data_IF_949345876139
#
_entry.id   IF_949345876139
#
_cell.length_a   1.000
_cell.length_b   1.000
_cell.length_c   1.000
_cell.angle_alpha   90.00
_cell.angle_beta   90.00
_cell.angle_gamma   90.00
#
_symmetry.space_group_name_H-M   'P 1'
#
loop_
_entity.id
_entity.type
_entity.pdbx_description
1 polymer ?
#
# COMPACT_ATOMS: atom_id res chain seq x y z
N UNK A 1 -14.02 -7.92 3.16
CA UNK A 1 -13.70 -8.77 2.60
C UNK A 1 -11.95 -8.44 2.13
N UNK A 2 -11.65 -9.47 1.72
CA UNK A 2 -9.91 -8.97 1.68
C UNK A 2 -10.11 -8.57 -0.27
N UNK A 3 -9.41 -7.49 -0.21
CA UNK A 3 -9.21 -7.17 -1.95
C UNK A 3 -8.12 -8.06 -2.21
N UNK A 4 -8.19 -8.32 -3.26
CA UNK A 4 -7.85 -9.18 -4.35
C UNK A 4 -6.73 -8.12 -5.07
N UNK A 5 -5.12 -9.21 -5.06
CA UNK A 5 -4.05 -8.81 -5.86
C UNK A 5 -4.22 -8.03 -7.12
N UNK A 6 -3.74 -6.89 -7.40
CA UNK A 6 -4.05 -6.76 -8.87
C UNK A 6 -2.64 -6.13 -9.59
N UNK A 7 -2.52 -5.00 -9.66
CA UNK A 7 -1.28 -4.37 -10.55
C UNK A 7 0.26 -3.53 -9.65
N UNK A 8 0.85 -3.39 -9.73
CA UNK A 8 2.20 -2.42 -9.44
C UNK A 8 1.76 -1.46 -10.07
N UNK A 9 1.70 -0.14 -9.72
CA UNK A 9 2.34 1.41 -10.54
C UNK A 9 3.17 1.56 -10.34
N UNK A 10 4.17 1.57 -8.69
CA UNK A 10 5.60 2.02 -9.18
C UNK A 10 5.52 2.95 -7.88
N UNK A 11 6.75 3.63 -7.67
CA UNK A 11 7.00 4.56 -6.31
C UNK A 11 6.74 6.32 -7.36
N UNK A 12 5.42 6.97 -6.54
CA UNK A 12 5.43 8.27 -6.62
C UNK A 12 6.73 9.16 -5.40
N UNK A 13 7.76 9.74 -6.31
CA UNK A 13 8.33 10.75 -5.63
C UNK A 13 8.33 11.69 -4.57
N UNK A 14 7.09 12.20 -5.70
CA UNK A 14 6.11 13.29 -5.25
C UNK A 14 5.40 13.50 -3.96
N UNK A 15 5.18 12.46 -4.11
CA UNK A 15 4.28 11.78 -2.76
C UNK A 15 4.82 11.00 -1.91
N UNK A 16 6.03 10.74 -2.11
CA UNK A 16 6.99 9.66 -1.02
C UNK A 16 6.05 8.48 -0.94
N UNK A 17 5.54 7.77 -1.73
CA UNK A 17 4.71 6.44 -1.54
C UNK A 17 4.85 5.95 -2.77
N UNK A 18 4.78 3.94 -2.37
CA UNK A 18 4.60 3.46 -3.40
C UNK A 18 3.15 3.12 -3.88
N UNK A 19 2.67 3.14 -4.95
CA UNK A 19 1.47 2.89 -5.65
C UNK A 19 0.98 1.66 -6.67
N UNK A 20 -0.28 1.18 -5.84
CA UNK A 20 -0.49 -0.53 -6.53
C UNK A 20 -1.58 -0.22 -6.39
N UNK A 21 -2.21 -0.91 -7.09
CA UNK A 21 -4.04 -1.61 -7.78
C UNK A 21 -4.70 -2.37 -6.50
N UNK A 22 -5.48 -2.49 -6.21
CA UNK A 22 -5.87 -4.25 -5.57
C UNK A 22 -7.98 -4.04 -6.42
N UNK A 23 -8.36 -5.61 -6.45
CA UNK A 23 -9.46 -5.61 -6.65
C UNK A 23 -10.75 -5.82 -5.67
N UNK A 24 -11.59 -4.77 -5.71
CA UNK A 24 -12.30 -5.54 -4.86
C UNK A 24 -14.17 -6.01 -5.84
N UNK A 25 -14.64 -6.90 -5.83
CA UNK A 25 -15.53 -7.94 -6.99
C UNK A 25 -15.75 -7.23 -8.10
N UNK A 26 -14.06 -7.06 -8.71
CA UNK A 26 -13.51 -6.82 -9.96
C UNK A 26 -14.15 -5.03 -10.21
N UNK A 27 -14.15 -4.47 -9.10
CA UNK A 27 -13.57 -2.71 -8.91
C UNK A 27 -12.45 -2.79 -8.27
N UNK A 28 -11.91 -1.83 -9.60
CA UNK A 28 -9.86 -1.37 -8.90
C UNK A 28 -9.80 -0.01 -8.03
N UNK A 29 -9.66 -0.52 -6.88
CA UNK A 29 -9.12 0.18 -5.27
C UNK A 29 -7.79 0.52 -5.71
N UNK A 30 -8.15 2.07 -5.47
CA UNK A 30 -6.34 2.32 -5.39
C UNK A 30 -5.74 2.34 -4.18
N UNK A 31 -4.17 2.18 -4.24
CA UNK A 31 -3.69 1.80 -2.90
C UNK A 31 -2.08 2.80 -2.81
N UNK A 32 -1.69 2.82 -1.79
CA UNK A 32 -0.74 3.70 -1.88
C UNK A 32 -0.04 3.27 -0.25
N UNK A 33 1.29 3.20 -0.43
CA UNK A 33 2.11 2.91 1.20
C UNK A 33 2.97 3.96 0.87
N UNK A 34 3.40 4.55 1.90
CA UNK A 34 4.31 5.64 2.15
C UNK A 34 5.22 4.98 2.72
N UNK A 35 6.58 5.83 2.14
CA UNK A 35 7.75 5.41 2.48
C UNK A 35 8.25 4.78 3.10
N UNK A 36 7.82 5.89 4.51
CA UNK A 36 8.34 5.49 5.92
C UNK A 36 7.47 4.33 6.21
N UNK A 37 6.12 3.97 6.08
CA UNK A 37 5.64 2.75 6.32
C UNK A 37 6.10 1.51 6.09
N UNK A 38 6.62 1.95 4.62
CA UNK A 38 7.32 0.66 4.05
C UNK A 38 9.13 0.37 4.35
N UNK A 39 9.41 1.31 5.03
CA UNK A 39 10.53 1.37 5.66
C UNK A 39 10.09 0.51 7.17
N UNK A 40 9.23 1.06 7.48
CA UNK A 40 9.29 0.19 8.97
C UNK A 40 8.49 -0.76 9.27
N UNK A 41 8.12 -1.60 8.17
CA UNK A 41 8.02 -2.34 7.73
C UNK A 41 9.15 -3.81 7.61
N UNK A 42 9.75 -3.00 7.25
CA UNK A 42 11.14 -3.81 6.32
C UNK A 42 12.44 -4.16 7.53
N UNK A 43 11.55 -3.03 9.10
CA UNK A 43 12.71 -2.70 10.34
C UNK A 43 14.20 -2.26 9.48
N UNK A 44 13.89 -1.24 8.31
CA UNK A 44 15.46 -0.68 7.72
C UNK A 44 14.59 1.04 6.99
N UNK A 45 15.71 2.17 7.27
CA UNK A 45 15.03 3.52 6.59
C UNK A 45 15.93 4.16 5.70
N UNK A 46 15.65 4.61 4.64
CA UNK A 46 16.53 5.22 3.77
C UNK A 46 16.63 4.38 2.29
N UNK A 47 15.44 3.48 2.27
CA UNK A 47 15.41 2.83 0.84
C UNK A 47 15.47 3.30 -0.16
N UNK A 48 16.43 3.29 -1.03
CA UNK A 48 16.70 4.16 -2.36
C UNK A 48 15.28 4.16 -3.51
N UNK A 49 15.20 4.78 -4.27
CA UNK A 49 14.10 4.89 -5.27
C UNK A 49 14.09 3.60 -5.90
N UNK A 50 15.00 3.50 -6.65
CA UNK A 50 15.04 2.16 -7.33
C UNK A 50 15.08 0.34 -6.70
N UNK A 51 15.03 0.66 -4.97
CA UNK A 51 14.96 -0.92 -4.65
C UNK A 51 13.49 -0.97 -4.09
N UNK A 52 12.40 0.75 -4.13
CA UNK A 52 11.77 0.40 -3.38
C UNK A 52 9.91 -0.60 -4.41
N UNK A 53 10.32 -0.92 -5.21
CA UNK A 53 10.11 -2.10 -5.88
C UNK A 53 9.95 -3.75 -5.29
N UNK A 54 11.34 -3.91 -5.08
CA UNK A 54 11.55 -5.44 -4.69
C UNK A 54 11.46 -5.35 -3.01
N UNK A 55 11.25 -4.04 -2.34
CA UNK A 55 11.21 -3.65 -0.59
C UNK A 55 9.15 -4.27 -0.80
N UNK A 56 8.92 -3.46 -1.92
CA UNK A 56 7.05 -3.31 -1.72
C UNK A 56 6.90 -5.68 -2.24
N UNK A 57 7.52 -6.08 -2.84
CA UNK A 57 7.19 -7.03 -3.28
C UNK A 57 7.92 -8.42 -2.31
N UNK A 58 8.87 -7.61 -1.58
CA UNK A 58 9.31 -8.83 -0.51
C UNK A 58 8.21 -9.14 0.79
N UNK A 59 7.48 -6.99 1.02
CA UNK A 59 6.63 -6.87 2.16
C UNK A 59 5.39 -7.04 1.23
N UNK A 60 4.58 -7.91 0.02
CA UNK A 60 3.30 -7.40 -0.72
C UNK A 60 2.58 -8.04 0.34
N UNK A 61 2.60 -9.15 0.87
CA UNK A 61 1.20 -9.92 1.39
C UNK A 61 0.59 -9.13 2.68
N UNK A 62 1.42 -8.22 3.76
CA UNK A 62 1.43 -7.82 5.02
C UNK A 62 0.88 -6.33 4.07
N UNK A 63 1.51 -5.49 3.17
CA UNK A 63 0.76 -4.22 2.79
C UNK A 63 -0.88 -4.83 2.02
N UNK A 64 -0.93 -5.72 1.24
CA UNK A 64 -2.09 -5.84 1.11
C UNK A 64 -3.27 -6.64 1.79
N UNK A 65 -2.41 -7.49 2.84
CA UNK A 65 -3.53 -7.12 4.61
C UNK A 65 -4.06 -5.93 4.64
N UNK A 66 -3.07 -5.49 5.04
CA UNK A 66 -3.33 -4.00 5.46
C UNK A 66 -4.00 -2.79 4.42
N UNK A 67 -3.80 -2.85 3.19
CA UNK A 67 -4.79 -2.42 2.56
C UNK A 67 -6.46 -2.78 2.53
N UNK A 68 -6.45 -4.20 2.68
CA UNK A 68 -8.22 -4.69 2.78
C UNK A 68 -8.42 -4.40 4.36
N UNK A 69 -7.58 -4.43 5.23
CA UNK A 69 -8.15 -3.64 6.28
C UNK A 69 -8.67 -2.65 6.44
N UNK A 70 -8.19 -1.24 6.05
CA UNK A 70 -8.14 -0.19 5.75
C UNK A 70 -9.62 0.46 5.04
N UNK A 71 -9.69 -0.54 3.40
CA UNK A 71 -10.51 -0.46 3.04
C UNK A 71 -11.89 -0.70 3.51
N UNK A 72 -11.56 -1.79 4.24
CA UNK A 72 -13.00 -2.40 5.25
C UNK A 72 -13.53 -1.15 6.61
N UNK A 73 -12.26 -0.82 6.53
CA UNK A 73 -13.05 0.78 7.88
C UNK A 73 -13.44 1.94 7.17
N UNK A 74 -13.00 2.17 5.70
CA UNK A 74 -12.86 2.94 5.31
C UNK A 74 -14.66 3.62 4.75
N UNK A 75 -14.96 4.80 4.48
CA UNK A 75 -16.28 5.22 3.53
C UNK A 75 -16.29 4.52 2.41
N UNK A 76 -17.17 4.44 1.90
CA UNK A 76 -17.55 3.69 1.39
C UNK A 76 -18.27 4.74 -0.40
N UNK A 77 -17.25 6.06 -0.17
CA UNK A 77 -16.79 6.72 -1.06
C UNK A 77 -16.55 6.09 -2.55
N UNK A 78 -16.96 6.18 -3.88
CA UNK A 78 -16.42 6.14 -4.95
C UNK A 78 -15.40 6.52 -5.12
N UNK A 79 -13.88 6.14 -5.65
CA UNK A 79 -13.04 6.96 -5.90
C UNK A 79 -11.89 7.06 -4.58
N UNK A 80 -12.17 6.34 -3.51
CA UNK A 80 -11.92 6.15 -2.56
C UNK A 80 -10.45 5.67 -3.00
N UNK A 81 -8.86 6.38 -2.19
CA UNK A 81 -7.77 6.17 -2.44
C UNK A 81 -7.53 5.25 -1.04
N UNK A 82 -7.67 3.88 -1.25
CA UNK A 82 -5.98 3.47 0.22
C UNK A 82 -4.80 3.67 0.73
N UNK A 83 -4.81 4.69 1.84
CA UNK A 83 -3.47 5.22 1.97
C UNK A 83 -2.99 4.54 3.45
N UNK A 84 -1.88 3.48 3.52
CA UNK A 84 -0.75 3.36 4.35
C UNK A 84 -0.24 3.88 5.01
N UNK A 85 0.14 4.61 5.96
CA UNK A 85 1.00 4.92 6.89
C UNK A 85 1.86 4.35 8.21
N UNK A 86 2.34 4.63 8.94
CA UNK A 86 3.44 4.49 9.49
C UNK A 86 2.45 4.23 11.12
N UNK A 87 1.33 5.10 10.99
CA UNK A 87 0.26 4.91 12.26
C UNK A 87 -0.48 3.73 12.12
N UNK A 88 -0.97 3.60 11.17
CA UNK A 88 -1.37 2.17 10.96
C UNK A 88 -0.81 0.68 11.11
N UNK A 89 0.37 0.87 10.92
CA UNK A 89 1.18 -0.35 11.53
C UNK A 89 1.28 -0.55 13.20
N UNK A 90 0.65 -0.13 13.62
CA UNK A 90 0.79 -0.04 15.41
C UNK A 90 0.04 -0.69 16.17
N UNK A 91 -1.40 -0.94 15.19
CA UNK A 91 -2.30 -2.21 15.78
C UNK A 91 -1.96 -3.09 16.59
#
# INVERSE_FOLDING_TARGET
MPLMRDRIIGHDLERLAFRFTMLNDGEVVQCQISDAAMDELAGMQGTESSARQAQFLSLRETIERLASDLYDEAPRVRGHVVRIFTRHLQR
#
